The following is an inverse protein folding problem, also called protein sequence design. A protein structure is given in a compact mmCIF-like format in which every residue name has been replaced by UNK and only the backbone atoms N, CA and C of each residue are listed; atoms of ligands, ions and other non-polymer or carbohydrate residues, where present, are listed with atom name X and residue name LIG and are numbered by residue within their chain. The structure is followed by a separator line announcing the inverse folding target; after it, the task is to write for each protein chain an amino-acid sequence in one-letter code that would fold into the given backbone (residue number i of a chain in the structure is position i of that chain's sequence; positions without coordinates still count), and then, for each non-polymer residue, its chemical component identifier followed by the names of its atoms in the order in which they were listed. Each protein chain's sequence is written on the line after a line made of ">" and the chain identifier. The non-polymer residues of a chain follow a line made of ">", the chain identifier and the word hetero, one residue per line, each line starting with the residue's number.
data_IF_449617576482
#
_entry.id   IF_449617576482
#
_cell.length_a   1.000
_cell.length_b   1.000
_cell.length_c   1.000
_cell.angle_alpha   90.00
_cell.angle_beta   90.00
_cell.angle_gamma   90.00
#
_symmetry.space_group_name_H-M   'P 1'
#
loop_
_entity.id
_entity.type
_entity.pdbx_description
1 polymer ?
#
# COMPACT_ATOMS: atom_id res chain seq x y z
N UNK A 1 -51.48 36.79 -31.15
CA UNK A 1 -51.09 37.47 -30.11
C UNK A 1 -50.75 36.71 -28.86
N UNK A 2 -49.42 36.05 -27.89
CA UNK A 2 -49.20 35.61 -27.06
C UNK A 2 -50.20 36.39 -25.69
N UNK A 3 -50.94 35.06 -25.35
CA UNK A 3 -51.99 35.26 -24.13
C UNK A 3 -50.89 36.13 -23.10
N UNK A 4 -51.57 36.48 -21.83
CA UNK A 4 -50.55 36.78 -21.35
C UNK A 4 -50.35 36.09 -19.64
N UNK A 5 -51.21 34.76 -19.84
CA UNK A 5 -51.08 33.58 -19.53
C UNK A 5 -50.13 33.10 -19.96
N UNK A 6 -49.66 33.01 -21.21
CA UNK A 6 -48.66 31.87 -21.64
C UNK A 6 -47.08 32.72 -21.52
N UNK A 7 -47.12 34.23 -21.03
CA UNK A 7 -46.10 35.17 -20.81
C UNK A 7 -45.99 34.31 -19.12
N UNK A 8 -47.06 34.64 -18.10
CA UNK A 8 -47.38 34.38 -16.85
C UNK A 8 -46.42 32.98 -16.72
N UNK A 9 -47.32 31.73 -17.48
CA UNK A 9 -46.45 30.55 -17.31
C UNK A 9 -44.64 30.57 -17.52
N UNK A 10 -44.46 30.67 -18.74
CA UNK A 10 -43.30 31.38 -19.06
C UNK A 10 -42.32 31.71 -17.67
N UNK A 11 -43.02 32.93 -17.38
CA UNK A 11 -41.89 33.27 -16.52
C UNK A 11 -42.34 32.59 -14.85
N UNK A 12 -43.18 31.88 -14.52
CA UNK A 12 -43.14 31.17 -13.33
C UNK A 12 -42.18 29.94 -13.38
N UNK A 13 -42.06 29.19 -14.68
CA UNK A 13 -41.27 28.34 -15.17
C UNK A 13 -39.88 28.55 -15.11
N UNK A 14 -39.50 29.78 -15.64
CA UNK A 14 -38.37 30.32 -15.37
C UNK A 14 -37.53 30.70 -13.64
N UNK A 15 -38.92 30.91 -13.15
CA UNK A 15 -38.65 31.20 -11.59
C UNK A 15 -38.07 30.16 -10.90
N UNK A 16 -39.01 29.01 -11.39
CA UNK A 16 -38.68 27.50 -10.64
C UNK A 16 -36.95 27.09 -11.34
N UNK A 17 -36.79 27.32 -12.56
CA UNK A 17 -35.29 27.33 -13.13
C UNK A 17 -34.34 27.94 -12.11
N UNK A 18 -34.89 29.12 -11.75
CA UNK A 18 -33.68 30.16 -10.96
C UNK A 18 -33.16 29.05 -9.46
N UNK A 19 -34.55 28.45 -9.09
CA UNK A 19 -34.80 28.26 -7.66
C UNK A 19 -33.67 27.04 -7.55
N UNK A 20 -33.99 25.63 -8.69
CA UNK A 20 -33.47 24.50 -8.66
C UNK A 20 -31.54 25.09 -9.37
N UNK A 21 -31.52 26.15 -9.49
CA UNK A 21 -30.06 26.50 -9.91
C UNK A 21 -29.47 27.31 -8.31
N UNK A 22 -29.81 27.91 -7.68
CA UNK A 22 -29.70 28.29 -6.17
C UNK A 22 -29.44 27.05 -5.75
N UNK A 23 -30.43 26.04 -5.50
CA UNK A 23 -30.62 24.38 -4.80
C UNK A 23 -29.26 24.28 -4.81
N UNK A 24 -28.55 24.27 -6.28
CA UNK A 24 -27.32 23.53 -7.16
C UNK A 24 -26.07 23.71 -6.79
N UNK A 25 -26.21 25.22 -6.64
CA UNK A 25 -24.46 26.45 -5.84
C UNK A 25 -25.24 25.71 -4.37
N UNK A 26 -25.82 26.06 -3.85
CA UNK A 26 -25.98 25.84 -2.21
C UNK A 26 -25.64 23.93 -1.97
N UNK A 27 -25.72 23.08 -2.94
CA UNK A 27 -25.57 21.83 -2.77
C UNK A 27 -24.17 22.08 -2.95
N UNK A 28 -23.26 22.46 -3.73
CA UNK A 28 -21.96 22.50 -4.18
C UNK A 28 -21.12 23.20 -2.98
N UNK A 29 -21.86 24.51 -2.35
CA UNK A 29 -21.20 24.98 -1.44
C UNK A 29 -20.87 23.91 -0.21
N UNK A 30 -22.35 23.69 0.09
CA UNK A 30 -22.12 22.59 1.75
C UNK A 30 -21.58 21.07 1.40
N UNK A 31 -21.28 21.10 0.23
CA UNK A 31 -20.12 19.69 -0.39
C UNK A 31 -18.90 20.00 -0.58
N UNK A 32 -18.46 21.22 -0.61
CA UNK A 32 -17.53 22.03 -1.17
C UNK A 32 -16.32 20.85 -0.57
N UNK A 33 -16.58 20.70 0.73
CA UNK A 33 -15.36 19.66 1.55
C UNK A 33 -15.63 18.07 1.64
N UNK A 34 -16.87 17.60 1.14
CA UNK A 34 -17.18 16.35 1.45
C UNK A 34 -16.11 15.54 0.09
N UNK A 35 -14.91 14.43 1.07
CA UNK A 35 -14.72 13.58 0.06
C UNK A 35 -15.17 13.11 -1.08
N UNK A 36 -14.60 12.84 -2.88
CA UNK A 36 -15.52 12.30 -3.63
C UNK A 36 -16.39 13.57 -4.56
N UNK A 37 -16.10 14.67 -3.68
CA UNK A 37 -17.56 15.27 -4.31
C UNK A 37 -17.26 16.08 -5.32
N UNK A 38 -17.67 16.21 -6.52
CA UNK A 38 -17.83 16.86 -7.69
C UNK A 38 -18.65 17.80 -8.42
N UNK A 39 -18.31 19.35 -8.21
CA UNK A 39 -19.12 20.13 -8.80
C UNK A 39 -20.28 19.92 -9.60
N UNK A 40 -21.56 20.63 -9.28
CA UNK A 40 -22.53 20.02 -9.87
C UNK A 40 -22.88 21.64 -10.84
N UNK A 41 -23.69 21.38 -11.56
CA UNK A 41 -23.53 22.63 -13.08
C UNK A 41 -25.17 22.04 -13.54
N UNK A 42 -26.13 23.60 -13.43
CA UNK A 42 -27.08 23.22 -13.96
C UNK A 42 -27.11 23.59 -15.10
N UNK A 43 -27.59 23.02 -16.50
CA UNK A 43 -27.71 23.12 -18.12
C UNK A 43 -29.15 23.76 -18.40
N UNK A 44 -28.94 25.12 -18.79
CA UNK A 44 -30.01 25.38 -19.15
C UNK A 44 -30.55 25.02 -20.43
N UNK A 45 -31.83 25.23 -20.81
CA UNK A 45 -32.17 25.06 -21.55
C UNK A 45 -33.42 25.63 -22.23
N UNK A 46 -33.28 26.72 -23.41
CA UNK A 46 -34.21 28.10 -23.79
C UNK A 46 -35.58 26.87 -24.10
N UNK A 47 -37.07 27.06 -23.71
CA UNK A 47 -37.87 26.75 -24.18
C UNK A 47 -38.58 27.06 -25.71
N UNK A 48 -39.35 26.18 -26.24
CA UNK A 48 -39.91 27.15 -27.48
C UNK A 48 -40.62 28.06 -27.25
N UNK A 49 -40.69 28.56 -28.16
CA UNK A 49 -40.97 30.30 -28.39
C UNK A 49 -40.96 30.25 -30.05
N UNK A 50 -42.73 30.25 -30.50
CA UNK A 50 -43.51 31.35 -31.25
C UNK A 50 -44.01 31.87 -30.95
N UNK A 51 -44.02 33.17 -32.22
CA UNK A 51 -45.04 34.22 -32.29
C UNK A 51 -46.00 34.29 -32.19
N UNK A 52 -46.72 33.27 -32.66
CA UNK A 52 -48.05 33.03 -32.51
C UNK A 52 -48.47 32.07 -31.59
N UNK A 53 -48.02 31.28 -31.10
CA UNK A 53 -48.91 30.43 -30.27
C UNK A 53 -48.13 31.03 -28.89
N UNK A 54 -47.02 32.18 -28.55
CA UNK A 54 -46.46 31.93 -26.91
C UNK A 54 -45.49 31.24 -26.79
N UNK A 55 -45.87 30.97 -25.65
CA UNK A 55 -44.25 29.93 -24.79
C UNK A 55 -43.51 30.70 -24.24
N UNK A 56 -42.11 30.06 -24.73
CA UNK A 56 -40.77 30.20 -24.55
C UNK A 56 -40.55 30.43 -22.68
N UNK A 57 -38.87 31.05 -22.63
CA UNK A 57 -39.23 30.46 -20.88
C UNK A 57 -37.64 30.53 -21.10
N UNK A 58 -37.14 29.23 -19.49
CA UNK A 58 -36.04 28.78 -19.50
C UNK A 58 -36.32 27.81 -18.93
N UNK A 59 -35.40 26.37 -18.82
CA UNK A 59 -36.00 25.14 -18.29
C UNK A 59 -34.76 25.12 -17.33
N UNK A 60 -34.43 23.90 -16.58
CA UNK A 60 -33.13 23.25 -16.04
C UNK A 60 -33.46 21.99 -17.42
N UNK A 61 -32.48 21.61 -17.85
CA UNK A 61 -32.54 20.26 -18.89
C UNK A 61 -31.80 19.53 -18.32
N UNK A 62 -31.10 19.71 -17.66
CA UNK A 62 -29.79 18.78 -16.70
C UNK A 62 -29.44 19.16 -15.73
N UNK A 63 -28.61 18.70 -14.87
CA UNK A 63 -27.68 18.77 -13.86
C UNK A 63 -26.33 17.52 -13.97
N UNK A 64 -25.05 18.63 -14.78
CA UNK A 64 -24.28 17.98 -14.84
C UNK A 64 -23.20 18.04 -13.68
N UNK A 65 -22.81 16.55 -13.17
CA UNK A 65 -21.35 16.60 -12.98
C UNK A 65 -19.90 17.03 -13.50
N UNK A 66 -19.13 18.11 -12.53
CA UNK A 66 -17.92 18.74 -13.68
C UNK A 66 -17.13 17.73 -13.46
N UNK A 67 -16.74 16.21 -13.21
CA UNK A 67 -16.40 14.92 -12.31
C UNK A 67 -15.53 15.06 -14.48
N UNK A 68 -14.08 14.51 -13.75
CA UNK A 68 -13.28 14.31 -15.06
C UNK A 68 -12.59 12.83 -14.99
N UNK A 69 -12.91 12.01 -15.42
CA UNK A 69 -12.99 10.41 -15.55
C UNK A 69 -11.50 9.96 -15.75
N UNK A 70 -10.24 11.04 -16.56
CA UNK A 70 -9.24 10.94 -16.61
C UNK A 70 -8.71 11.29 -15.48
N UNK A 71 -9.04 12.58 -14.38
CA UNK A 71 -8.17 13.12 -13.78
C UNK A 71 -8.65 12.33 -12.44
N UNK A 72 -9.85 11.51 -12.26
CA UNK A 72 -9.91 10.13 -11.17
C UNK A 72 -9.07 9.12 -11.32
N UNK A 73 -9.29 8.92 -12.68
CA UNK A 73 -8.13 7.56 -12.65
C UNK A 73 -6.58 8.10 -12.56
N UNK A 74 -6.05 9.03 -13.11
CA UNK A 74 -4.94 9.20 -12.59
C UNK A 74 -4.95 8.96 -11.06
N UNK A 75 -5.31 10.06 -10.48
CA UNK A 75 -5.38 10.23 -8.69
C UNK A 75 -5.92 8.53 -8.50
N UNK A 76 -6.61 7.52 -8.78
CA UNK A 76 -6.37 6.47 -8.50
C UNK A 76 -5.37 5.51 -8.55
N UNK A 77 -4.99 5.99 -9.65
CA UNK A 77 -3.20 4.94 -10.13
C UNK A 77 -2.24 5.61 -9.18
N UNK A 78 -2.24 7.13 -8.87
CA UNK A 78 -1.14 7.50 -8.36
C UNK A 78 -1.21 7.00 -6.39
N UNK A 79 -2.47 7.30 -6.08
CA UNK A 79 -3.00 6.49 -4.72
C UNK A 79 -2.51 5.05 -4.68
N UNK A 80 -2.88 3.79 -5.81
CA UNK A 80 -2.26 2.88 -5.61
C UNK A 80 -0.46 2.41 -5.47
N UNK A 81 -0.14 3.54 -6.47
CA UNK A 81 1.15 3.45 -6.29
C UNK A 81 2.10 3.93 -4.81
N UNK A 82 1.29 4.92 -4.50
CA UNK A 82 1.46 5.86 -3.10
C UNK A 82 1.76 4.75 -2.18
N UNK A 83 0.54 3.93 -2.15
CA UNK A 83 -0.08 2.82 -1.17
C UNK A 83 1.01 1.52 -1.22
N UNK A 84 1.18 0.83 -2.28
CA UNK A 84 2.66 0.41 -2.62
C UNK A 84 4.10 0.43 -1.80
N UNK A 85 4.07 1.81 -2.46
CA UNK A 85 5.48 2.27 -2.18
C UNK A 85 5.54 2.69 -0.48
N UNK A 86 4.22 3.23 0.51
CA UNK A 86 4.61 3.22 1.78
C UNK A 86 4.30 2.17 2.69
N UNK A 87 3.74 0.71 2.27
CA UNK A 87 3.44 -0.20 2.74
C UNK A 87 5.24 -1.10 2.42
N UNK A 88 5.86 -1.12 1.32
CA UNK A 88 7.59 -1.16 1.33
C UNK A 88 8.18 -0.48 2.31
N UNK A 89 7.90 0.97 1.85
CA UNK A 89 9.21 1.37 3.01
C UNK A 89 8.87 1.09 4.70
N UNK A 90 7.58 0.95 4.95
CA UNK A 90 7.49 0.61 6.32
C UNK A 90 7.80 -0.64 6.68
N UNK A 91 7.42 -1.65 6.11
CA UNK A 91 8.06 -2.87 6.54
C UNK A 91 9.50 -3.40 6.52
N UNK A 92 10.37 -2.20 5.16
CA UNK A 92 11.62 -2.79 5.31
C UNK A 92 12.45 -1.97 6.09
N UNK A 93 11.72 -1.04 6.34
CA UNK A 93 12.19 -0.13 7.59
C UNK A 93 12.67 -0.84 8.68
N UNK A 94 11.38 -1.80 9.44
CA UNK A 94 11.41 -2.46 10.21
C UNK A 94 12.26 -3.65 10.08
N UNK A 95 12.29 -4.74 9.12
CA UNK A 95 13.29 -5.52 8.60
C UNK A 95 14.30 -4.93 8.65
N UNK A 96 15.03 -3.48 8.26
CA UNK A 96 16.32 -2.97 8.67
C UNK A 96 16.92 -3.24 9.87
N UNK A 97 15.94 -2.81 10.63
CA UNK A 97 16.82 -2.81 12.13
C UNK A 97 17.05 -4.14 12.93
N UNK A 98 16.48 -5.10 11.90
CA UNK A 98 16.72 -6.62 12.70
C UNK A 98 18.69 -6.95 12.21
N UNK A 99 19.08 -6.11 10.85
CA UNK A 99 20.62 -5.81 10.95
C UNK A 99 21.75 -5.28 11.17
N UNK A 100 21.33 -5.11 12.32
CA UNK A 100 22.71 -3.60 12.90
C UNK A 100 23.77 -3.67 12.11
N UNK A 101 24.70 -2.89 11.64
CA UNK A 101 25.86 -2.83 11.27
C UNK A 101 26.68 -2.61 12.59
N UNK A 102 27.55 -2.84 12.68
CA UNK A 102 28.69 -2.64 14.10
C UNK A 102 29.01 -0.94 13.56
N UNK A 103 28.83 0.15 14.49
CA UNK A 103 29.44 1.33 14.29
C UNK A 103 30.79 1.49 15.28
N UNK A 104 31.83 2.09 14.33
CA UNK A 104 32.86 2.70 15.16
C UNK A 104 32.68 3.08 16.76
N UNK A 105 31.90 4.13 16.71
CA UNK A 105 31.49 5.20 17.17
C UNK A 105 30.59 4.65 18.93
N UNK A 106 30.64 2.85 18.99
CA UNK A 106 29.64 2.71 20.18
C UNK A 106 30.54 1.73 20.69
N UNK A 107 31.24 1.62 22.05
CA UNK A 107 31.74 0.77 23.25
C UNK A 107 30.41 0.01 23.72
N UNK A 108 29.67 0.16 23.04
CA UNK A 108 28.71 -1.12 23.25
C UNK A 108 28.39 -2.09 22.66
N UNK A 109 28.46 -3.37 23.25
CA UNK A 109 28.66 -4.28 21.95
C UNK A 109 27.85 -4.73 20.76
N UNK A 110 28.59 -3.90 19.67
CA UNK A 110 27.18 -3.88 18.70
C UNK A 110 26.78 -5.20 18.71
N UNK A 111 25.11 -5.16 18.87
CA UNK A 111 24.26 -6.24 19.02
C UNK A 111 23.85 -6.76 17.48
N UNK A 112 23.33 -8.14 17.50
CA UNK A 112 23.11 -8.37 16.09
C UNK A 112 23.90 -9.60 15.86
N UNK A 113 23.88 -10.21 14.89
CA UNK A 113 24.87 -11.03 14.26
C UNK A 113 26.50 -10.71 14.17
N UNK A 114 26.52 -9.70 13.49
CA UNK A 114 28.00 -8.94 12.95
C UNK A 114 28.81 -8.85 14.38
N UNK A 115 27.83 -8.30 15.17
CA UNK A 115 28.44 -8.34 16.63
C UNK A 115 28.76 -9.18 17.53
N UNK A 116 27.97 -10.48 16.96
CA UNK A 116 28.42 -11.89 17.65
C UNK A 116 29.77 -12.68 16.93
N UNK A 117 29.65 -12.35 15.68
CA UNK A 117 30.31 -12.79 14.46
C UNK A 117 32.12 -12.44 15.27
N UNK A 118 32.09 -11.00 15.79
CA UNK A 118 33.38 -10.81 16.34
C UNK A 118 33.72 -10.79 17.46
N UNK A 119 32.52 -11.12 18.66
CA UNK A 119 33.14 -11.74 19.68
C UNK A 119 33.74 -13.09 19.67
N UNK A 120 32.96 -14.11 18.82
CA UNK A 120 33.30 -15.63 18.39
C UNK A 120 34.93 -15.65 18.04
N UNK A 121 35.54 -14.30 17.07
CA UNK A 121 36.56 -14.29 16.74
C UNK A 121 37.56 -14.49 17.54
N UNK A 122 36.87 -12.78 18.50
CA UNK A 122 37.61 -12.65 19.83
C UNK A 122 38.22 -13.53 20.91
N UNK A 123 37.01 -14.49 21.05
CA UNK A 123 37.25 -15.93 21.96
C UNK A 123 38.01 -16.79 21.12
N UNK A 124 37.91 -17.24 20.17
CA UNK A 124 39.13 -18.14 19.16
C UNK A 124 40.69 -17.27 19.34
N UNK A 125 40.76 -15.80 19.26
CA UNK A 125 42.11 -15.18 19.43
C UNK A 125 42.58 -15.03 20.85
N UNK A 126 41.61 -15.17 22.04
CA UNK A 126 42.02 -15.73 22.95
C UNK A 126 43.22 -16.72 23.36
N UNK A 127 41.81 -18.06 22.64
CA UNK A 127 42.22 -19.11 23.04
C UNK A 127 44.11 -19.39 22.23
N UNK A 128 44.05 -18.80 21.53
CA UNK A 128 45.57 -18.67 20.73
C UNK A 128 46.61 -18.13 21.74
N UNK A 129 46.44 -17.55 23.19
CA UNK A 129 47.26 -17.35 24.03
C UNK A 129 47.07 -18.49 25.30
N UNK A 130 46.07 -19.09 24.92
CA UNK A 130 45.68 -20.30 26.62
C UNK A 130 45.25 -21.37 25.67
N UNK A 131 45.36 -22.15 24.70
CA UNK A 131 44.67 -23.37 24.08
C UNK A 131 44.59 -24.44 24.94
N UNK A 132 45.15 -24.46 26.42
CA UNK A 132 44.96 -25.52 27.49
C UNK A 132 43.96 -24.70 28.66
N UNK A 133 43.78 -23.73 28.50
CA UNK A 133 43.31 -23.12 29.61
C UNK A 133 41.44 -23.19 29.12
N UNK A 134 40.98 -23.93 30.51
CA UNK A 134 39.83 -24.66 30.39
C UNK A 134 38.78 -23.01 30.15
N UNK A 135 38.84 -22.20 30.87
CA UNK A 135 37.72 -20.54 30.92
C UNK A 135 37.98 -20.25 29.28
N UNK A 136 39.18 -20.03 28.64
CA UNK A 136 39.32 -19.47 27.67
C UNK A 136 38.43 -21.14 26.42
N UNK A 137 38.11 -21.99 26.33
CA UNK A 137 37.82 -22.91 25.62
C UNK A 137 36.23 -22.88 25.81
N UNK A 138 35.46 -22.35 27.34
CA UNK A 138 34.18 -22.18 27.40
C UNK A 138 34.20 -21.03 27.24
N UNK A 139 34.82 -19.83 26.96
CA UNK A 139 34.39 -18.47 26.45
C UNK A 139 34.39 -18.32 24.76
N UNK A 140 34.51 -19.61 24.32
CA UNK A 140 34.31 -20.28 22.70
C UNK A 140 33.08 -20.76 22.57
N UNK A 141 32.81 -21.53 23.32
CA UNK A 141 31.66 -22.15 23.86
C UNK A 141 30.30 -21.18 23.71
N UNK A 142 30.57 -20.30 24.26
CA UNK A 142 29.68 -19.51 25.07
C UNK A 142 29.32 -18.15 24.04
N UNK A 143 30.43 -17.98 23.07
CA UNK A 143 30.38 -16.92 22.32
C UNK A 143 29.89 -17.49 20.85
N UNK A 144 29.98 -18.82 20.76
CA UNK A 144 29.28 -19.84 19.29
C UNK A 144 27.64 -19.43 20.03
N UNK A 145 27.43 -20.15 20.77
CA UNK A 145 25.87 -19.87 21.98
C UNK A 145 25.20 -18.56 21.49
N UNK A 146 26.01 -17.89 22.24
CA UNK A 146 25.36 -16.45 21.40
C UNK A 146 25.33 -16.03 20.32
N UNK A 147 26.05 -16.31 19.38
CA UNK A 147 25.98 -16.27 17.74
C UNK A 147 24.80 -17.15 17.00
N UNK A 148 25.16 -18.22 17.81
CA UNK A 148 23.29 -18.76 17.24
C UNK A 148 22.06 -18.40 17.36
N UNK A 149 22.44 -17.95 18.78
CA UNK A 149 20.97 -16.83 19.52
C UNK A 149 20.62 -16.14 18.03
N UNK A 150 21.95 -15.35 18.17
CA UNK A 150 21.78 -14.03 17.39
C UNK A 150 20.71 -14.38 16.14
N UNK A 151 21.49 -15.95 15.31
CA UNK A 151 21.03 -16.14 14.03
C UNK A 151 19.68 -17.11 14.01
N UNK A 152 18.83 -17.49 15.31
CA UNK A 152 17.46 -17.74 15.22
C UNK A 152 16.67 -16.74 15.55
N UNK A 153 17.10 -15.35 15.97
CA UNK A 153 16.65 -14.49 16.65
C UNK A 153 16.06 -13.89 15.28
N UNK A 154 17.07 -13.53 14.80
CA UNK A 154 16.93 -12.54 13.56
C UNK A 154 16.08 -13.16 12.64
N UNK A 155 16.39 -14.55 12.34
CA UNK A 155 15.55 -15.68 11.51
C UNK A 155 13.73 -15.70 11.95
N UNK A 156 13.59 -15.77 13.34
CA UNK A 156 12.50 -15.78 14.25
C UNK A 156 11.89 -14.35 13.96
N UNK A 157 12.24 -13.25 13.66
CA UNK A 157 12.18 -11.99 13.42
C UNK A 157 11.43 -11.91 12.36
N UNK A 158 12.45 -12.58 10.81
CA UNK A 158 12.10 -12.04 9.71
C UNK A 158 10.56 -12.62 9.57
N UNK A 159 10.69 -13.92 10.15
CA UNK A 159 9.40 -15.35 9.70
C UNK A 159 8.44 -14.67 10.59
N UNK A 160 8.52 -13.44 11.46
CA UNK A 160 7.62 -12.98 12.09
C UNK A 160 6.64 -11.85 11.37
N UNK A 161 7.64 -11.19 10.81
CA UNK A 161 6.97 -10.45 9.39
C UNK A 161 6.57 -10.83 8.47
N UNK A 162 6.78 -11.84 7.59
CA UNK A 162 6.39 -12.42 7.24
C UNK A 162 5.18 -13.21 7.39
N UNK A 163 4.70 -13.67 8.41
CA UNK A 163 3.33 -13.57 8.90
C UNK A 163 2.77 -12.78 9.24
N UNK A 164 3.09 -11.75 9.32
CA UNK A 164 2.72 -9.91 9.63
C UNK A 164 1.80 -9.81 8.43
N UNK A 165 2.43 -9.99 7.49
CA UNK A 165 2.21 -9.10 5.68
C UNK A 165 1.42 -10.41 5.04
N UNK A 166 1.37 -11.69 5.25
CA UNK A 166 0.53 -12.82 5.15
C UNK A 166 -0.99 -12.19 5.54
N UNK A 167 -1.07 -12.26 7.25
CA UNK A 167 -2.25 -11.56 7.39
C UNK A 167 -2.63 -10.24 7.27
N UNK A 168 -2.05 -9.27 6.82
CA UNK A 168 -2.43 -8.15 6.35
C UNK A 168 -2.66 -8.08 4.79
N UNK A 169 -2.42 -8.87 4.29
CA UNK A 169 -2.50 -9.70 3.02
C UNK A 169 -4.17 -10.35 2.79
N UNK A 170 -4.29 -11.16 3.88
CA UNK A 170 -5.65 -11.57 4.01
C UNK A 170 -7.04 -10.62 4.27
N UNK A 171 -6.28 -9.64 5.45
CA UNK A 171 -7.69 -8.96 5.38
C UNK A 171 -7.42 -7.04 4.59
N UNK A 172 -6.42 -7.32 3.61
CA UNK A 172 -6.46 -6.71 2.68
C UNK A 172 -7.68 -6.89 1.32
N UNK A 173 -7.71 -8.26 1.10
CA UNK A 173 -8.61 -9.11 0.48
C UNK A 173 -9.84 -8.46 0.84
N UNK A 174 -10.34 -8.79 2.10
CA UNK A 174 -11.40 -8.97 3.14
C UNK A 174 -11.89 -7.54 2.75
N UNK A 175 -11.08 -6.44 2.84
CA UNK A 175 -11.63 -5.07 2.82
C UNK A 175 -11.89 -4.35 1.17
N UNK A 176 -10.96 -5.31 0.54
CA UNK A 176 -11.31 -5.20 -1.25
C UNK A 176 -12.80 -5.69 -1.01
N UNK A 177 -13.25 -7.12 -0.53
CA UNK A 177 -14.49 -7.19 -0.96
C UNK A 177 -15.30 -6.52 -0.26
N UNK A 178 -15.61 -6.01 0.79
CA UNK A 178 -16.56 -5.42 1.75
C UNK A 178 -16.52 -3.29 0.81
N UNK A 179 -15.59 -3.33 -0.01
CA UNK A 179 -15.59 -1.90 -0.61
C UNK A 179 -16.56 -1.99 -2.10
N UNK A 180 -15.93 -3.46 -2.69
CA UNK A 180 -16.80 -3.72 -3.58
C UNK A 180 -18.36 -4.43 -3.35
N UNK A 181 -19.06 -4.57 -2.64
CA UNK A 181 -20.37 -5.30 -1.80
C UNK A 181 -20.78 -3.75 -1.66
N UNK A 182 -20.10 -2.27 -1.28
CA UNK A 182 -20.63 -1.16 -1.11
C UNK A 182 -20.90 -0.38 -2.39
N UNK A 183 -19.76 -0.67 -3.33
CA UNK A 183 -20.02 -0.06 -4.83
C UNK A 183 -21.31 -0.82 -5.32
N UNK A 184 -21.23 -2.30 -5.24
CA UNK A 184 -22.64 -3.30 -6.01
C UNK A 184 -23.66 -2.23 -5.47
N UNK A 185 -24.14 -1.92 -4.06
CA UNK A 185 -25.59 -1.42 -3.81
C UNK A 185 -25.43 -0.12 -4.47
N UNK A 186 -24.24 0.64 -4.59
CA UNK A 186 -24.67 1.90 -5.29
C UNK A 186 -25.04 1.49 -6.96
N UNK A 187 -24.19 0.69 -7.15
CA UNK A 187 -24.68 0.22 -8.73
C UNK A 187 -26.21 -0.13 -8.70
N UNK A 188 -26.95 -1.12 -7.81
CA UNK A 188 -27.95 -1.76 -7.95
C UNK A 188 -29.11 -0.79 -7.14
N UNK A 189 -28.28 0.61 -6.66
CA UNK A 189 -29.35 1.81 -6.77
C UNK A 189 -29.49 2.57 -7.66
N UNK A 190 -28.46 2.70 -8.47
CA UNK A 190 -28.52 3.35 -9.76
C UNK A 190 -29.45 2.54 -11.04
N UNK A 191 -29.05 1.11 -10.43
CA UNK A 191 -30.04 0.23 -11.94
C UNK A 191 -31.62 0.60 -11.37
N UNK A 192 -32.47 0.69 -10.26
CA UNK A 192 -33.63 0.52 -9.59
C UNK A 192 -34.48 1.97 -9.75
N UNK A 193 -33.34 3.00 -9.96
CA UNK A 193 -33.72 4.83 -9.40
C UNK A 193 -32.97 5.28 -10.51
N UNK A 194 -33.35 6.02 -11.92
CA UNK A 194 -32.79 6.81 -12.69
C UNK A 194 -32.48 8.22 -12.02
N UNK A 195 -33.38 8.66 -11.13
CA UNK A 195 -32.48 9.84 -10.12
C UNK A 195 -31.25 9.36 -9.73
N UNK A 196 -31.01 7.92 -8.96
CA UNK A 196 -29.52 7.70 -8.68
C UNK A 196 -28.64 8.31 -8.92
N UNK A 197 -28.89 8.22 -10.58
CA UNK A 197 -27.69 8.30 -11.39
C UNK A 197 -26.75 9.63 -12.18
N UNK A 198 -28.17 10.82 -11.26
CA UNK A 198 -28.03 12.20 -11.33
C UNK A 198 -27.48 12.89 -9.79
N UNK A 199 -27.82 11.63 -8.98
CA UNK A 199 -27.68 12.10 -7.59
C UNK A 199 -25.85 12.33 -6.99
N UNK A 200 -25.84 13.70 -6.77
CA UNK A 200 -24.22 14.03 -6.27
C UNK A 200 -23.77 13.33 -5.05
N UNK A 201 -24.89 13.14 -4.12
CA UNK A 201 -24.24 12.42 -3.14
C UNK A 201 -23.77 10.85 -3.66
N UNK A 202 -24.55 10.25 -4.21
CA UNK A 202 -24.22 8.71 -4.45
C UNK A 202 -22.74 8.46 -5.98
N UNK A 203 -22.93 9.63 -6.36
CA UNK A 203 -21.49 9.86 -7.51
C UNK A 203 -20.15 10.16 -5.93
N UNK A 204 -20.35 11.13 -5.16
CA UNK A 204 -19.21 11.52 -3.97
C UNK A 204 -18.39 10.12 -3.18
N UNK A 205 -20.09 9.04 -3.03
CA UNK A 205 -20.04 7.94 -1.85
C UNK A 205 -18.88 7.09 -3.48
N UNK A 206 -19.43 6.87 -4.15
CA UNK A 206 -18.69 5.87 -5.42
C UNK A 206 -17.50 6.26 -5.32
N UNK A 207 -17.13 7.56 -6.09
CA UNK A 207 -15.75 8.08 -6.19
C UNK A 207 -14.97 7.54 -4.43
N UNK A 208 -15.39 8.40 -3.66
CA UNK A 208 -14.47 7.93 -2.44
C UNK A 208 -14.28 6.53 -1.74
N UNK A 209 -15.15 5.45 -2.51
CA UNK A 209 -14.95 3.72 -2.44
C UNK A 209 -14.00 3.52 -3.44
N UNK A 210 -14.39 4.12 -4.50
CA UNK A 210 -12.92 3.61 -5.51
C UNK A 210 -12.17 4.36 -5.63
N UNK A 211 -11.57 5.73 -4.65
CA UNK A 211 -10.50 5.82 -4.25
C UNK A 211 -9.79 5.32 -2.96
N UNK A 212 -10.62 4.65 -2.15
CA UNK A 212 -10.00 3.77 -0.86
C UNK A 212 -10.17 2.35 -1.53
N UNK A 213 -10.98 1.99 -2.64
CA UNK A 213 -10.24 0.77 -3.37
C UNK A 213 -8.74 0.61 -3.72
N UNK A 214 -8.45 1.60 -4.56
CA UNK A 214 -7.31 2.45 -5.29
C UNK A 214 -6.06 1.81 -4.50
N UNK A 215 -6.61 2.47 -3.06
CA UNK A 215 -5.46 2.46 -1.89
C UNK A 215 -4.69 0.60 -1.69
N UNK A 216 -5.92 -0.17 -1.42
CA UNK A 216 -5.66 -1.29 -1.67
C UNK A 216 -5.32 -2.33 -2.84
N UNK A 217 -5.38 -1.67 -4.13
CA UNK A 217 -5.13 -2.62 -5.31
C UNK A 217 -5.19 -1.86 -6.19
N UNK A 218 -4.32 -2.37 -7.55
CA UNK A 218 -4.49 -1.63 -9.13
C UNK A 218 -6.22 -1.70 -9.22
N UNK A 219 -7.18 -1.01 -9.72
CA UNK A 219 -8.16 -1.35 -10.22
C UNK A 219 -8.05 -0.42 -11.59
N UNK A 220 -8.99 -0.91 -12.71
CA UNK A 220 -9.59 -0.26 -13.92
C UNK A 220 -11.08 -0.24 -13.69
N UNK A 221 -11.56 0.96 -14.00
CA UNK A 221 -13.12 1.02 -13.69
C UNK A 221 -13.74 1.42 -15.36
N UNK A 222 -14.85 0.63 -15.60
CA UNK A 222 -15.62 0.88 -16.66
C UNK A 222 -17.26 1.52 -16.52
N UNK A 223 -17.65 2.42 -16.71
CA UNK A 223 -19.00 2.76 -16.35
C UNK A 223 -19.73 2.10 -17.59
N UNK A 224 -21.33 1.80 -17.45
CA UNK A 224 -21.80 1.02 -18.42
C UNK A 224 -23.31 2.28 -18.68
N UNK A 225 -23.71 2.63 -20.25
CA UNK A 225 -24.87 3.67 -19.66
C UNK A 225 -26.15 3.44 -19.01
N UNK A 226 -26.26 2.53 -18.43
CA UNK A 226 -26.89 2.76 -17.30
C UNK A 226 -26.87 3.41 -15.44
N UNK A 227 -25.63 3.59 -15.71
CA UNK A 227 -24.60 4.29 -14.82
C UNK A 227 -24.13 2.87 -13.84
N UNK A 228 -24.12 2.37 -14.12
CA UNK A 228 -23.38 1.27 -13.22
C UNK A 228 -21.92 1.32 -13.57
N UNK A 229 -21.15 0.95 -12.26
CA UNK A 229 -19.49 1.20 -12.94
C UNK A 229 -19.06 -0.62 -12.26
N UNK A 230 -18.32 -0.87 -13.44
CA UNK A 230 -17.59 -2.26 -13.18
C UNK A 230 -16.47 -2.05 -13.01
N UNK A 231 -15.75 -3.15 -12.18
CA UNK A 231 -14.51 -3.18 -11.84
C UNK A 231 -13.85 -3.86 -11.66
N UNK A 232 -12.29 -4.18 -12.35
CA UNK A 232 -11.53 -4.54 -12.51
C UNK A 232 -10.23 -4.59 -12.18
N UNK A 233 -9.59 -5.78 -11.24
CA UNK A 233 -8.63 -5.93 -10.47
C UNK A 233 -7.41 -6.27 -12.07
N UNK A 234 -6.55 -5.10 -11.68
CA UNK A 234 -5.33 -4.89 -13.27
C UNK A 234 -5.69 -4.95 -14.42
N UNK A 235 -7.30 -4.41 -14.64
CA UNK A 235 -7.73 -3.95 -15.87
C UNK A 235 -7.99 -5.59 -16.32
N UNK A 236 -8.23 -7.14 -15.62
CA UNK A 236 -8.34 -8.68 -16.48
C UNK A 236 -9.28 -9.28 -15.33
N UNK A 237 -9.14 -9.03 -14.67
CA UNK A 237 -10.03 -9.84 -13.42
C UNK A 237 -11.08 -9.09 -12.53
N UNK A 238 -12.16 -9.33 -13.26
CA UNK A 238 -13.21 -9.02 -12.51
C UNK A 238 -13.98 -8.75 -11.21
N UNK A 239 -13.83 -8.14 -10.36
CA UNK A 239 -14.21 -7.91 -9.06
C UNK A 239 -15.78 -7.29 -8.96
N UNK A 240 -16.31 -6.59 -9.43
CA UNK A 240 -17.45 -6.07 -10.07
C UNK A 240 -18.04 -5.87 -11.26
N UNK A 241 -18.78 -6.54 -12.29
CA UNK A 241 -19.64 -6.24 -13.24
C UNK A 241 -21.22 -6.18 -13.16
N UNK A 242 -21.57 -4.58 -13.06
CA UNK A 242 -23.22 -4.46 -13.29
C UNK A 242 -22.98 -4.13 -11.42
N UNK A 243 -24.07 -5.11 -10.98
CA UNK A 243 -24.47 -6.04 -9.35
C UNK A 243 -23.94 -6.88 -9.43
N UNK A 244 -22.87 -7.58 -10.00
CA UNK A 244 -22.82 -8.85 -10.37
C UNK A 244 -21.02 -8.84 -9.42
N UNK A 245 -20.61 -9.07 -7.68
CA UNK A 245 -19.38 -9.33 -7.44
C UNK A 245 -19.01 -10.47 -7.44
N UNK A 246 -17.79 -10.54 -8.06
CA UNK A 246 -16.56 -11.18 -7.54
C UNK A 246 -15.26 -11.25 -6.94
N UNK A 247 -15.76 -12.28 -5.24
CA UNK A 247 -14.84 -12.20 -4.76
C UNK A 247 -13.25 -12.16 -4.74
N UNK A 248 -12.27 -12.02 -3.94
CA UNK A 248 -10.94 -12.36 -3.66
C UNK A 248 -10.91 -13.25 -2.71
N UNK A 249 -9.96 -14.31 -2.68
CA UNK A 249 -9.85 -14.70 -1.36
C UNK A 249 -8.11 -15.35 -1.21
N UNK A 250 -7.93 -14.94 -0.33
CA UNK A 250 -6.00 -15.23 0.16
C UNK A 250 -6.50 -16.54 0.19
N UNK A 251 -4.89 -17.27 0.06
CA UNK A 251 -4.80 -18.42 0.69
C UNK A 251 -3.25 -18.90 0.74
N UNK A 252 -2.74 -19.34 1.38
CA UNK A 252 -1.01 -19.85 1.81
C UNK A 252 -0.64 -21.15 0.46
N UNK A 253 0.09 -21.06 -0.20
CA UNK A 253 0.15 -22.24 -0.84
C UNK A 253 1.78 -22.19 -0.97
N UNK A 254 2.51 -23.68 -0.02
CA UNK A 254 3.81 -23.82 -0.19
C UNK A 254 4.96 -22.76 0.41
N UNK A 255 4.39 -21.40 1.66
CA UNK A 255 4.26 -20.76 2.39
C UNK A 255 4.05 -19.36 1.35
N UNK A 256 3.96 -19.31 0.01
CA UNK A 256 3.57 -17.89 -0.54
C UNK A 256 1.97 -17.47 -0.55
N UNK A 257 1.95 -16.31 -0.51
CA UNK A 257 0.48 -15.82 -0.43
C UNK A 257 0.17 -15.64 -1.72
N UNK A 258 -1.44 -16.34 -1.76
CA UNK A 258 -1.98 -16.74 -3.80
C UNK A 258 -3.01 -15.88 -3.21
N UNK A 259 -3.80 -15.02 -4.26
CA UNK A 259 -4.42 -14.49 -4.41
C UNK A 259 -6.04 -15.56 -5.12
N UNK A 260 -6.75 -15.92 -5.32
CA UNK A 260 -7.74 -15.88 -5.83
C UNK A 260 -8.79 -15.28 -6.28
N UNK A 261 -9.42 -15.58 -7.15
CA UNK A 261 -10.94 -15.21 -7.59
C UNK A 261 -11.90 -16.36 -7.36
N UNK A 262 -13.17 -16.09 -7.69
CA UNK A 262 -14.37 -16.37 -7.19
C UNK A 262 -14.40 -17.74 -7.99
N UNK A 263 -13.92 -18.29 -9.21
CA UNK A 263 -13.42 -19.65 -9.69
C UNK A 263 -12.37 -20.32 -9.19
N UNK A 264 -11.45 -19.99 -8.00
CA UNK A 264 -10.53 -20.62 -7.89
C UNK A 264 -9.58 -20.32 -9.12
N UNK A 265 -9.28 -19.74 -9.37
CA UNK A 265 -8.18 -18.98 -10.34
C UNK A 265 -7.09 -18.08 -9.68
N UNK A 266 -6.00 -18.13 -9.81
CA UNK A 266 -4.92 -17.61 -9.20
C UNK A 266 -4.48 -16.52 -10.06
N UNK A 267 -4.54 -15.51 -9.31
CA UNK A 267 -4.95 -13.54 -9.79
C UNK A 267 -3.93 -13.00 -9.75
N UNK A 268 -2.93 -13.50 -8.36
CA UNK A 268 -1.64 -13.00 -7.44
C UNK A 268 -0.98 -12.20 -8.27
N UNK A 269 -0.55 -12.42 -9.71
CA UNK A 269 -0.26 -11.46 -11.05
C UNK A 269 -0.68 -10.14 -10.95
N UNK A 270 -2.18 -9.97 -11.04
CA UNK A 270 -2.77 -8.83 -11.49
C UNK A 270 -2.99 -8.04 -10.10
N UNK A 271 -2.61 -8.56 -8.92
CA UNK A 271 -2.52 -7.56 -7.56
C UNK A 271 -1.20 -7.20 -7.53
N UNK A 272 -0.15 -6.01 -8.48
CA UNK A 272 0.78 -5.90 -8.56
C UNK A 272 1.01 -4.49 -8.11
N UNK A 273 0.24 -4.03 -7.99
CA UNK A 273 -0.14 -2.41 -6.94
C UNK A 273 -0.68 -2.23 -5.74
N UNK A 274 -0.64 -1.28 -5.20
CA UNK A 274 -1.49 -0.91 -3.75
C UNK A 274 -0.61 -1.87 -2.75
N UNK A 275 -1.79 -1.94 -1.77
CA UNK A 275 -0.97 -1.88 -0.07
C UNK A 275 -1.40 -3.59 -0.64
N UNK A 276 -1.56 -4.45 -1.08
CA UNK A 276 -1.99 -5.73 -0.97
C UNK A 276 -1.24 -6.38 -2.24
N UNK A 277 -0.39 -5.33 -3.34
CA UNK A 277 0.44 -5.85 -4.11
C UNK A 277 1.95 -5.51 -3.49
N UNK A 278 1.77 -4.79 -2.40
CA UNK A 278 3.51 -4.74 -1.91
C UNK A 278 3.45 -5.99 -0.76
N UNK A 279 2.64 -6.54 -0.28
CA UNK A 279 2.43 -6.84 0.92
C UNK A 279 2.96 -8.51 0.44
N UNK A 280 2.41 -8.84 -1.17
CA UNK A 280 2.49 -10.00 -2.00
C UNK A 280 4.02 -9.89 -2.03
N UNK A 281 4.67 -8.29 -2.72
CA UNK A 281 5.90 -8.81 -2.88
C UNK A 281 6.93 -8.82 -1.50
N UNK A 282 6.66 -8.37 -0.71
CA UNK A 282 6.82 -8.91 0.55
C UNK A 282 7.07 -10.14 0.95
N UNK A 283 5.54 -11.12 1.15
CA UNK A 283 5.63 -12.11 1.65
C UNK A 283 6.40 -13.01 0.34
N UNK A 284 6.50 -13.19 -0.65
CA UNK A 284 6.92 -13.90 -1.59
C UNK A 284 8.14 -13.85 -2.16
N UNK A 285 8.99 -12.59 -2.49
CA UNK A 285 10.24 -12.29 -2.79
C UNK A 285 11.06 -12.08 -2.23
N UNK A 286 10.98 -10.55 -1.23
CA UNK A 286 11.67 -9.88 -0.33
C UNK A 286 11.80 -10.66 0.69
N UNK A 287 11.47 -10.70 1.84
CA UNK A 287 11.53 -11.62 2.91
C UNK A 287 12.30 -12.36 2.78
N UNK A 288 11.67 -13.73 1.84
CA UNK A 288 12.45 -14.94 1.70
C UNK A 288 13.62 -14.95 0.99
N UNK A 289 14.05 -14.01 -0.03
CA UNK A 289 15.56 -13.69 -0.77
C UNK A 289 16.24 -13.01 0.76
N UNK A 290 15.87 -12.50 1.82
CA UNK A 290 16.59 -11.77 3.28
C UNK A 290 17.09 -13.38 3.88
N UNK A 291 15.87 -14.26 4.23
CA UNK A 291 15.94 -15.59 4.81
C UNK A 291 16.75 -16.54 4.25
N UNK A 292 17.10 -16.90 2.82
CA UNK A 292 17.70 -17.69 2.11
C UNK A 292 19.09 -16.98 2.39
N UNK A 293 19.55 -15.89 2.32
CA UNK A 293 21.21 -15.33 2.32
C UNK A 293 21.58 -15.36 3.88
N UNK A 294 20.90 -15.12 4.82
CA UNK A 294 20.35 -15.69 5.84
C UNK A 294 21.11 -17.10 6.60
N UNK A 295 19.95 -17.83 6.01
CA UNK A 295 20.72 -19.44 6.05
C UNK A 295 21.66 -19.93 5.24
N UNK A 296 22.38 -19.11 4.54
CA UNK A 296 23.71 -19.45 3.73
C UNK A 296 24.61 -18.55 4.29
N UNK A 297 24.63 -17.59 5.00
CA UNK A 297 25.58 -17.47 6.11
C UNK A 297 25.37 -17.83 7.29
N UNK A 298 24.49 -18.89 7.77
CA UNK A 298 24.85 -19.95 9.11
C UNK A 298 25.46 -20.90 8.49
N UNK A 299 24.68 -21.52 7.44
CA UNK A 299 25.36 -22.67 7.22
C UNK A 299 26.87 -22.67 6.44
N UNK A 300 27.27 -21.44 5.62
CA UNK A 300 28.50 -21.53 5.51
C UNK A 300 29.01 -21.55 6.48
N UNK A 301 29.18 -20.90 7.42
CA UNK A 301 30.07 -20.27 8.76
C UNK A 301 29.74 -21.63 9.61
N UNK A 302 28.37 -22.32 10.27
CA UNK A 302 28.42 -23.72 11.28
C UNK A 302 29.66 -25.16 9.91
N UNK A 303 29.53 -24.68 9.17
CA UNK A 303 30.77 -25.86 8.22
C UNK A 303 31.53 -25.25 8.08
N UNK A 304 32.70 -24.25 7.63
CA UNK A 304 33.80 -24.15 7.77
C UNK A 304 34.45 -24.23 9.06
N UNK A 305 33.78 -23.77 10.08
CA UNK A 305 34.31 -23.92 11.53
C UNK A 305 34.36 -25.42 11.82
N UNK A 306 33.43 -26.10 11.60
CA UNK A 306 33.29 -27.16 12.04
C UNK A 306 34.28 -28.29 11.13
N UNK A 307 34.68 -27.94 9.74
CA UNK A 307 35.54 -28.70 8.92
C UNK A 307 36.68 -28.17 9.36
N UNK A 308 37.43 -27.15 10.06
CA UNK A 308 38.04 -26.99 10.57
C UNK A 308 38.66 -27.13 11.68
N UNK A 309 37.64 -27.52 12.85
CA UNK A 309 37.73 -28.35 13.94
C UNK A 309 37.97 -29.80 13.53
N UNK A 310 37.66 -30.47 12.81
CA UNK A 310 37.51 -31.67 12.32
C UNK A 310 38.94 -31.93 11.95
N UNK A 311 39.71 -31.12 11.47
CA UNK A 311 40.92 -31.19 10.69
C UNK A 311 42.11 -31.26 12.07
N UNK A 312 41.09 -30.38 12.88
CA UNK A 312 42.67 -30.31 14.22
C UNK A 312 42.30 -31.56 15.00
N UNK A 313 43.15 -31.46 16.48
CA UNK A 313 43.23 -31.96 17.66
C UNK A 313 42.78 -31.81 18.70
N UNK A 314 42.04 -31.97 19.79
CA UNK A 314 41.51 -31.85 20.99
C UNK A 314 42.63 -31.96 22.57
N UNK A 315 42.64 -31.58 23.63
CA UNK A 315 43.47 -31.66 24.36
C UNK A 315 43.88 -33.33 25.06
N UNK A 316 42.80 -34.39 24.32
CA UNK A 316 42.71 -35.94 24.71
C UNK A 316 43.75 -36.77 23.93
N UNK A 317 44.10 -35.56 22.66
CA UNK A 317 44.70 -36.49 21.34
C UNK A 317 43.22 -37.22 20.57
N UNK A 318 42.10 -36.67 20.41
CA UNK A 318 41.01 -36.91 19.58
C UNK A 318 40.83 -35.76 18.51
N UNK A 319 40.73 -36.32 17.28
CA UNK A 319 39.90 -35.17 16.39
C UNK A 319 38.85 -34.55 16.34
N UNK A 320 38.86 -33.03 16.25
CA UNK A 320 38.06 -32.26 16.77
C UNK A 320 36.71 -32.78 16.37
N UNK A 321 35.90 -32.48 17.79
CA UNK A 321 34.43 -32.70 17.89
C UNK A 321 33.80 -31.43 17.04
N UNK A 322 32.54 -31.47 16.44
CA UNK A 322 31.66 -30.33 16.04
C UNK A 322 31.30 -28.86 16.69
N UNK A 323 31.53 -27.94 16.46
CA UNK A 323 30.97 -27.18 17.46
C UNK A 323 29.19 -26.67 16.88
N UNK A 324 29.02 -26.42 15.90
CA UNK A 324 27.73 -26.36 15.50
C UNK A 324 26.95 -27.37 15.17
N UNK A 325 25.64 -27.42 15.23
CA UNK A 325 24.96 -28.38 14.42
C UNK A 325 23.34 -27.49 14.05
N UNK A 326 22.54 -28.07 12.94
CA UNK A 326 21.62 -27.53 12.48
C UNK A 326 21.06 -27.89 11.31
N UNK A 327 19.72 -27.48 11.34
CA UNK A 327 18.74 -28.58 10.75
C UNK A 327 19.56 -27.82 8.87
N UNK A 328 19.64 -28.56 7.81
CA UNK A 328 19.96 -28.20 6.48
C UNK A 328 18.66 -27.57 5.76
N UNK A 329 17.69 -27.97 6.51
CA UNK A 329 16.88 -26.72 5.45
C UNK A 329 16.18 -25.67 6.03
N UNK A 330 16.13 -25.46 7.58
CA UNK A 330 16.30 -23.66 8.35
C UNK A 330 17.99 -23.75 9.05
N UNK A 331 18.78 -23.61 8.72
CA UNK A 331 20.30 -23.30 8.99
C UNK A 331 20.34 -21.93 10.10
N UNK A 332 19.97 -21.02 9.96
CA UNK A 332 19.37 -19.82 10.52
C UNK A 332 18.74 -19.94 11.96
N UNK A 333 17.93 -20.67 11.74
CA UNK A 333 16.61 -20.84 12.89
C UNK A 333 16.98 -22.01 13.63
N UNK A 334 17.98 -22.73 13.52
CA UNK A 334 18.19 -24.27 14.25
C UNK A 334 19.18 -24.59 14.42
N UNK A 335 20.45 -23.30 14.60
CA UNK A 335 21.92 -23.10 14.58
C UNK A 335 22.14 -23.40 15.89
N UNK A 336 22.57 -24.46 16.30
CA UNK A 336 23.06 -24.61 18.14
C UNK A 336 24.39 -25.22 17.96
N UNK A 337 24.83 -25.10 19.60
CA UNK A 337 26.15 -25.75 19.88
C UNK A 337 26.25 -27.11 19.68
N UNK A 338 26.95 -27.84 19.30
CA UNK A 338 26.88 -29.44 19.65
C UNK A 338 27.70 -29.77 20.41
N UNK A 339 28.86 -28.98 20.84
CA UNK A 339 29.98 -29.36 21.68
C UNK A 339 29.16 -28.95 23.00
N UNK A 340 29.69 -29.81 24.32
CA UNK A 340 29.35 -29.57 25.34
C UNK A 340 30.70 -29.28 26.14
N UNK A 341 31.11 -30.13 25.95
CA UNK A 341 32.66 -30.18 26.78
C UNK A 341 33.88 -29.27 26.05
N UNK A 342 34.82 -28.38 26.75
CA UNK A 342 35.20 -27.66 26.21
C UNK A 342 36.64 -28.00 25.85
N UNK A 343 36.76 -29.04 26.62
CA UNK A 343 38.37 -30.16 26.08
C UNK A 343 38.12 -30.50 24.65
N UNK A 344 37.01 -30.99 24.35
CA UNK A 344 37.14 -31.27 23.20
C UNK A 344 37.09 -30.77 22.05
N UNK A 345 37.13 -29.23 21.80
CA UNK A 345 37.74 -28.33 20.64
C UNK A 345 38.79 -28.12 20.87
N UNK A 346 39.19 -28.30 19.37
CA UNK A 346 40.74 -28.99 18.75
C UNK A 346 41.01 -27.47 18.70
N UNK A 347 41.61 -27.16 19.33
CA UNK A 347 42.73 -26.05 19.32
C UNK A 347 44.35 -26.17 18.27
N UNK A 348 44.74 -27.32 18.23
CA UNK A 348 45.78 -27.69 17.53
C UNK A 348 45.73 -28.33 16.32
N UNK A 349 46.12 -28.21 15.34
CA UNK A 349 46.52 -28.65 13.84
C UNK A 349 47.59 -29.98 13.36
N UNK A 350 48.14 -30.57 14.70
CA UNK A 350 48.62 -32.12 14.74
C UNK A 350 48.65 -32.61 16.24
N UNK A 351 48.79 -33.97 16.54
CA UNK A 351 48.70 -34.63 17.81
C UNK A 351 50.05 -34.05 18.28
N UNK A 352 49.65 -32.68 19.09
CA UNK A 352 50.32 -31.89 20.07
C UNK A 352 49.41 -31.08 20.89
N UNK A 353 49.37 -31.57 22.16
CA UNK A 353 48.77 -31.28 23.30
C UNK A 353 49.19 -29.82 23.42
N UNK A 354 48.52 -28.87 23.24
CA UNK A 354 48.84 -27.29 23.42
C UNK A 354 49.07 -26.65 22.90
N UNK A 355 49.06 -27.19 21.23
CA UNK A 355 49.15 -26.69 20.25
C UNK A 355 48.23 -25.70 19.90
N UNK A 356 48.64 -24.31 19.25
CA UNK A 356 47.48 -23.47 18.43
C UNK A 356 46.88 -23.39 17.19
N UNK A 357 47.55 -24.09 16.23
CA UNK A 357 47.83 -23.44 14.92
C UNK A 357 46.17 -23.29 14.57
N UNK A 358 45.46 -24.31 15.17
CA UNK A 358 43.84 -24.42 14.67
C UNK A 358 43.27 -23.44 15.57
N UNK A 359 43.85 -22.91 16.68
CA UNK A 359 42.64 -21.89 16.88
C UNK A 359 43.49 -20.53 16.38
N UNK A 360 44.47 -20.18 15.87
CA UNK A 360 45.28 -19.15 15.37
C UNK A 360 44.29 -19.17 13.52
N UNK A 361 43.86 -20.39 12.96
CA UNK A 361 43.54 -19.86 11.92
C UNK A 361 42.01 -19.81 11.76
N UNK A 362 41.05 -20.27 12.96
CA UNK A 362 39.62 -19.86 13.41
C UNK A 362 39.59 -18.97 13.71
N UNK A 363 40.78 -17.85 14.12
CA UNK A 363 40.63 -17.03 14.74
C UNK A 363 40.18 -15.58 13.42
N UNK A 364 41.08 -15.92 12.59
CA UNK A 364 40.78 -15.38 11.43
C UNK A 364 39.77 -15.63 10.29
N UNK A 365 39.27 -16.76 10.79
CA UNK A 365 38.41 -17.36 9.46
C UNK A 365 37.09 -16.36 8.89
N UNK A 366 36.81 -15.63 10.13
CA UNK A 366 35.83 -14.50 9.72
C UNK A 366 36.15 -13.61 8.29
N UNK A 367 37.71 -13.20 8.19
CA UNK A 367 38.15 -12.32 7.27
C UNK A 367 38.60 -12.69 5.66
N UNK A 368 38.31 -14.48 6.01
CA UNK A 368 38.73 -15.38 4.44
C UNK A 368 37.89 -15.60 4.01
N UNK A 369 38.06 -15.20 2.56
CA UNK A 369 36.84 -15.82 1.55
C UNK A 369 36.66 -17.18 1.66
N UNK A 370 35.37 -17.38 1.28
CA UNK A 370 34.71 -18.49 1.16
C UNK A 370 33.92 -18.38 0.01
N UNK A 371 34.25 -19.93 -0.92
CA UNK A 371 33.98 -20.18 -2.00
C UNK A 371 31.88 -20.53 -2.28
N UNK A 372 31.46 -21.01 -0.53
CA UNK A 372 30.12 -21.36 -0.46
C UNK A 372 29.51 -19.99 -0.29
N UNK A 373 30.31 -18.45 -0.01
CA UNK A 373 29.25 -17.59 0.36
C UNK A 373 29.77 -16.62 -0.90
N UNK A 374 30.37 -16.69 -2.14
CA UNK A 374 30.63 -15.86 -3.45
C UNK A 374 31.96 -15.43 -3.63
N UNK A 375 32.66 -15.99 -2.73
CA UNK A 375 34.31 -15.69 -2.65
C UNK A 375 34.06 -14.18 -1.83
N UNK A 376 32.76 -13.72 -0.93
CA UNK A 376 32.73 -13.01 0.65
C UNK A 376 33.21 -13.55 1.63
N UNK A 377 33.78 -13.03 2.45
CA UNK A 377 33.93 -13.34 4.17
C UNK A 377 32.86 -13.12 4.62
N UNK A 378 33.12 -13.59 5.86
CA UNK A 378 32.08 -14.37 6.81
C UNK A 378 30.99 -12.47 7.16
N UNK A 379 32.23 -11.93 7.80
CA UNK A 379 31.87 -10.26 7.91
C UNK A 379 31.61 -9.47 6.78
N UNK A 380 32.30 -9.72 5.48
CA UNK A 380 31.57 -9.59 4.18
C UNK A 380 30.54 -9.53 3.83
N UNK A 381 30.10 -10.61 4.08
CA UNK A 381 28.75 -11.29 3.35
C UNK A 381 27.83 -10.61 4.43
N UNK A 382 27.71 -10.45 5.84
CA UNK A 382 27.15 -10.03 6.62
C UNK A 382 26.98 -8.52 5.90
N UNK A 383 27.83 -7.93 5.97
CA UNK A 383 28.05 -6.37 5.52
C UNK A 383 27.21 -5.90 4.55
N UNK A 384 27.45 -6.99 3.50
CA UNK A 384 26.39 -7.00 2.21
C UNK A 384 25.12 -6.90 2.07
N UNK A 385 24.49 -8.01 2.50
CA UNK A 385 23.08 -8.26 3.28
C UNK A 385 22.48 -7.26 4.27
N UNK A 386 23.28 -6.50 4.91
CA UNK A 386 22.89 -5.82 5.78
C UNK A 386 22.70 -4.45 4.77
N UNK A 387 23.45 -4.18 3.96
CA UNK A 387 23.99 -3.12 2.83
C UNK A 387 22.49 -2.96 1.62
N UNK A 388 22.22 -4.44 1.74
CA UNK A 388 21.32 -4.59 0.51
C UNK A 388 20.19 -4.47 1.18
N UNK A 389 19.47 -4.76 2.48
CA UNK A 389 18.26 -4.49 2.87
C UNK A 389 18.20 -2.92 3.11
N UNK A 390 19.40 -2.26 3.87
CA UNK A 390 19.02 -0.83 4.16
C UNK A 390 19.08 0.09 2.80
N UNK A 391 19.75 -0.64 1.53
CA UNK A 391 19.55 0.18 0.42
C UNK A 391 18.02 0.09 -0.05
N UNK A 392 17.45 -1.45 -0.07
CA UNK A 392 15.85 -1.53 -0.41
C UNK A 392 15.26 -0.87 0.50
N UNK A 393 15.45 -0.41 1.72
CA UNK A 393 14.67 0.45 2.76
C UNK A 393 14.99 1.77 2.23
N UNK A 394 16.27 2.23 1.99
CA UNK A 394 16.07 3.38 1.20
C UNK A 394 15.61 3.82 0.11
N UNK A 395 15.66 2.99 -1.09
CA UNK A 395 15.05 2.74 -2.10
C UNK A 395 13.33 3.33 -2.23
N UNK A 396 13.07 2.34 -1.24
CA UNK A 396 11.28 2.18 -0.92
C UNK A 396 11.18 3.48 -0.17
N UNK A 397 12.01 4.02 0.58
CA UNK A 397 11.78 5.74 1.40
C UNK A 397 11.34 6.65 0.00
N UNK A 398 12.37 6.51 -0.92
CA UNK A 398 12.54 7.62 -2.16
C UNK A 398 11.39 7.65 -2.65
N UNK A 399 10.69 5.88 -2.93
CA UNK A 399 9.81 5.52 -4.09
C UNK A 399 8.57 6.37 -3.29
N UNK A 400 8.36 6.60 -2.33
CA UNK A 400 7.61 6.57 -1.00
C UNK A 400 6.89 8.29 -1.00
N UNK A 401 8.16 9.02 -1.39
CA UNK A 401 8.10 10.32 -1.06
C UNK A 401 8.01 10.63 -2.53
N UNK A 402 8.58 9.69 -3.89
CA UNK A 402 8.12 10.46 -5.21
C UNK A 402 6.55 10.35 -5.35
N UNK A 403 6.07 8.87 -5.20
CA UNK A 403 4.76 8.95 -5.09
C UNK A 403 3.78 9.16 -4.69
N UNK A 404 4.26 10.25 -3.43
CA UNK A 404 3.72 10.82 -2.67
C UNK A 404 3.47 12.69 -3.31
N UNK A 405 4.40 12.75 -3.97
CA UNK A 405 4.46 13.88 -5.17
C UNK A 405 3.52 13.97 -6.59
N UNK A 406 3.62 12.58 -7.01
CA UNK A 406 3.03 12.09 -8.07
C UNK A 406 1.36 12.79 -7.68
N UNK A 407 0.66 11.77 -6.32
CA UNK A 407 -0.19 11.82 -5.73
C UNK A 407 -0.87 13.08 -5.46
N UNK A 408 -0.47 13.99 -5.29
CA UNK A 408 -0.76 15.68 -4.77
C UNK A 408 -0.62 16.43 -6.00
N UNK A 409 0.13 16.32 -7.36
CA UNK A 409 0.01 16.54 -8.26
C UNK A 409 -1.11 15.87 -8.79
N UNK A 410 -1.61 14.71 -8.59
CA UNK A 410 -2.96 14.11 -9.81
C UNK A 410 -4.24 15.14 -8.62
N UNK A 411 -4.17 14.53 -7.29
CA UNK A 411 -5.19 15.51 -6.77
C UNK A 411 -5.41 16.95 -6.97
N UNK A 412 -4.36 17.58 -7.23
CA UNK A 412 -4.43 18.99 -8.10
C UNK A 412 -5.26 19.56 -9.44
N UNK A 413 -4.34 18.02 -10.20
CA UNK A 413 -5.05 18.26 -11.51
C UNK A 413 -6.85 17.83 -11.45
N UNK A 414 -7.09 16.88 -10.55
CA UNK A 414 -8.38 16.68 -10.15
C UNK A 414 -9.27 17.72 -9.42
N UNK A 415 -8.74 18.48 -8.35
CA UNK A 415 -9.22 20.10 -8.01
C UNK A 415 -9.43 20.82 -8.98
N UNK A 416 -8.26 21.26 -9.85
CA UNK A 416 -8.55 21.78 -10.72
C UNK A 416 -9.98 22.15 -11.48
N UNK A 417 -10.27 20.86 -12.20
CA UNK A 417 -11.07 19.73 -13.21
C UNK A 417 -12.83 20.22 -12.41
N UNK A 418 -12.37 19.58 -10.95
CA UNK A 418 -13.91 19.03 -10.58
C UNK A 418 -14.78 19.82 -9.34
N UNK A 419 -13.15 20.35 -8.32
CA UNK A 419 -13.64 20.71 -7.74
C UNK A 419 -14.85 21.85 -7.20
N UNK A 420 -14.79 22.07 -5.96
CA UNK A 420 -16.02 23.23 -5.95
C UNK A 420 -14.84 24.38 -5.71
N UNK A 421 -15.19 25.62 -6.50
CA UNK A 421 -14.86 26.75 -5.92
C UNK A 421 -15.78 28.13 -5.92
N UNK A 422 -15.66 28.19 -4.32
CA UNK A 422 -16.44 29.00 -3.94
C UNK A 422 -16.79 30.42 -4.32
N UNK A 423 -15.88 30.82 -4.70
CA UNK A 423 -16.03 32.15 -5.20
C UNK A 423 -16.81 32.10 -6.73
N UNK A 424 -16.60 31.32 -7.45
CA UNK A 424 -17.98 31.09 -8.42
C UNK A 424 -19.00 30.69 -7.96
N UNK A 425 -19.06 29.87 -6.99
CA UNK A 425 -20.45 29.50 -6.61
C UNK A 425 -21.19 30.82 -5.95
N UNK A 426 -20.08 31.80 -5.19
CA UNK A 426 -20.73 33.01 -4.94
C UNK A 426 -21.42 33.87 -6.20
N UNK A 427 -20.51 33.65 -7.25
CA UNK A 427 -21.01 34.50 -8.15
C UNK A 427 -21.75 34.12 -9.18
N UNK A 428 -22.21 32.87 -9.39
CA UNK A 428 -23.60 32.20 -9.59
C UNK A 428 -24.65 32.47 -8.97
N UNK A 429 -24.29 32.45 -7.37
CA UNK A 429 -25.55 32.90 -6.53
C UNK A 429 -26.09 34.03 -7.09
N UNK A 430 -25.14 34.94 -6.59
CA UNK A 430 -25.60 36.65 -7.25
C UNK A 430 -26.27 36.81 -8.41
N UNK A 431 -25.53 35.74 -9.50
CA UNK A 431 -26.02 35.72 -11.09
C UNK A 431 -27.82 35.09 -10.51
N UNK A 432 -28.21 34.20 -10.42
CA UNK A 432 -29.51 33.92 -10.10
C UNK A 432 -30.05 34.11 -9.52
N UNK A 433 -29.86 34.74 -8.24
CA UNK A 433 -30.73 35.35 -7.63
C UNK A 433 -31.01 37.10 -8.11
N UNK A 434 -30.45 37.64 -9.33
CA UNK A 434 -30.56 38.71 -10.28
C UNK A 434 -31.77 38.44 -10.90
N UNK A 435 -31.60 37.00 -11.53
CA UNK A 435 -32.39 36.69 -12.04
C UNK A 435 -33.99 36.15 -12.28
N UNK A 436 -33.79 35.42 -10.55
CA UNK A 436 -35.08 34.95 -9.92
C UNK A 436 -36.08 36.41 -9.83
N UNK A 437 -35.19 37.45 -9.44
CA UNK A 437 -35.94 38.74 -9.09
C UNK A 437 -36.07 39.58 -10.04
N UNK A 438 -35.71 39.52 -11.09
CA UNK A 438 -35.99 39.81 -12.38
C UNK A 438 -37.62 39.59 -12.57
N UNK A 439 -37.47 37.87 -12.91
CA UNK A 439 -38.48 37.09 -13.68
C UNK A 439 -39.51 37.17 -12.31
N UNK A 440 -39.29 37.35 -11.37
CA UNK A 440 -40.34 37.86 -9.68
C UNK A 440 -41.43 39.43 -10.27
N UNK A 441 -40.41 39.88 -10.53
CA UNK A 441 -41.03 41.26 -10.93
C UNK A 441 -41.65 41.18 -12.61
N UNK A 442 -40.91 40.62 -13.36
CA UNK A 442 -41.82 40.13 -14.62
C UNK A 442 -43.50 39.78 -14.13
N UNK A 443 -43.47 38.74 -13.40
CA UNK A 443 -44.62 38.12 -12.71
C UNK A 443 -45.81 39.05 -12.12
N UNK A 444 -45.58 39.99 -11.36
CA UNK A 444 -45.96 41.02 -10.66
C UNK A 444 -46.82 41.78 -12.01
N UNK A 445 -45.62 42.67 -12.75
CA UNK A 445 -46.16 43.05 -13.88
C UNK A 445 -47.34 42.19 -14.67
N UNK A 446 -47.31 41.03 -14.99
CA UNK A 446 -47.88 40.32 -15.74
C UNK A 446 -49.49 40.23 -14.97
N UNK A 447 -49.33 39.95 -14.06
CA UNK A 447 -50.50 40.09 -12.90
C UNK A 447 -51.12 41.54 -12.46
N UNK A 448 -50.38 42.34 -12.88
CA UNK A 448 -51.53 43.64 -12.57
C UNK A 448 -51.81 43.89 -13.93
N UNK A 449 -51.15 43.43 -15.61
CA UNK A 449 -51.99 43.58 -16.45
C UNK A 449 -53.03 42.67 -16.59
N UNK A 450 -53.04 42.00 -15.78
CA UNK A 450 -54.51 40.66 -15.58
C UNK A 450 -55.58 41.36 -15.47
N UNK A 451 -55.16 41.78 -14.20
CA UNK A 451 -56.33 42.21 -13.45
C UNK A 451 -56.60 43.59 -13.80
N UNK A 452 -55.87 44.09 -14.53
CA UNK A 452 -55.93 45.32 -15.22
C UNK A 452 -57.41 45.27 -16.39
N UNK A 453 -56.68 44.19 -16.88
CA UNK A 453 -58.19 43.69 -18.19
C UNK A 453 -59.45 42.91 -17.80
N UNK A 454 -59.44 42.17 -16.63
CA UNK A 454 -60.12 41.91 -15.92
C UNK A 454 -61.54 42.77 -15.05
N UNK A 455 -60.82 43.77 -14.99
CA UNK A 455 -61.46 44.88 -14.27
C UNK A 455 -62.04 45.96 -15.55
N UNK A 456 -61.32 45.71 -17.06
CA UNK A 456 -61.97 46.60 -17.90
C UNK A 456 -63.12 45.81 -18.61
N UNK A 457 -63.61 44.26 -18.23
CA UNK A 457 -64.87 43.92 -19.17
C UNK A 457 -66.09 44.41 -17.86
N UNK A 458 -66.67 44.97 -18.46
CA UNK A 458 -67.82 45.06 -17.33
C UNK A 458 -68.69 43.93 -17.11
N UNK A 459 -68.99 43.85 -15.87
CA UNK A 459 -70.05 43.22 -15.22
C UNK A 459 -71.55 43.44 -15.80
N UNK A 460 -71.91 42.56 -17.08
CA UNK A 460 -73.62 42.58 -17.18
C UNK A 460 -74.42 41.60 -16.48
#
# INVERSE_FOLDING_TARGET
>A
MPSLSDTFNAAAHSLDTYEQAIQVVGNNTTNATTPGFAAQRPVFVADSFTPSSGGGGVSVGSVLSSRDEYAEQTVQGAQSSRAYAGTMATQLQHVEGFFPLPSSSSSASAGGIGGMLNNLMSAFSSLTTSPNDTASRQAVLNAAGNLATAFNTTYGSLTAVQNDVTSQARDAANTINSLVSQIQQINAAKQNNASANNDAGVDAQLHADLENLSQLVNITTRTASDGTTSIFLGGQTPLLIGVQQYSLSESSVSGNVQITDSTGANVTAHANSGKLGALINLANTTIPSYVSQLNTLAQGLADTINTKLASGWDQHNHAGARLFSYNPLAPAESLAVAMTDPTTLAAASASAPGGNDNAVALSTISTVPQASLGNFSFTGYYGNLASVIGTDSANAQGEQTTSQQVLSQAQTLRSNASAVSLDQEATQLTEYQQAYNATSRLINVVDQMMQTVLNMVPTT
#
